data_IF_579039216717
#
_entry.id   IF_579039216717
#
_cell.length_a   1.000
_cell.length_b   1.000
_cell.length_c   1.000
_cell.angle_alpha   90.00
_cell.angle_beta   90.00
_cell.angle_gamma   90.00
#
_symmetry.space_group_name_H-M   'P 1'
#
loop_
_entity.id
_entity.type
_entity.pdbx_description
1 polymer ?
#
# COMPACT_ATOMS: atom_id res chain seq x y z
N UNK A 1 -5.76 -5.65 -2.76
CA UNK A 1 -5.40 -5.25 -3.27
C UNK A 1 -5.58 -5.14 -5.12
N UNK A 2 -5.19 -3.34 -5.32
CA UNK A 2 -4.55 -3.24 -6.68
C UNK A 2 -3.15 -3.53 -7.11
N UNK A 3 -3.19 -3.74 -8.83
CA UNK A 3 -1.80 -3.76 -9.20
C UNK A 3 -1.05 -2.78 -8.85
N UNK A 4 -1.31 -1.41 -8.56
CA UNK A 4 0.12 -0.84 -7.89
C UNK A 4 0.23 -0.48 -6.74
N UNK A 5 -0.68 -0.49 -5.73
CA UNK A 5 -0.66 -0.12 -4.36
C UNK A 5 -0.28 -1.51 -3.18
N UNK A 6 -1.35 -2.74 -3.99
CA UNK A 6 -0.89 -3.97 -3.27
C UNK A 6 0.17 -4.69 -2.76
N UNK A 7 -0.08 -5.65 -1.95
CA UNK A 7 1.16 -6.40 -1.54
C UNK A 7 1.09 -7.45 -2.11
N UNK A 8 2.37 -7.63 -2.56
CA UNK A 8 2.62 -9.60 -2.83
C UNK A 8 2.50 -10.35 -1.80
N UNK A 9 1.74 -11.37 -2.14
CA UNK A 9 1.40 -12.19 -0.98
C UNK A 9 1.39 -13.79 -1.74
N UNK A 10 1.99 -14.82 -0.52
CA UNK A 10 2.42 -16.01 -1.43
C UNK A 10 0.87 -16.96 -0.56
N UNK A 11 1.00 -16.68 0.85
CA UNK A 11 0.26 -17.71 1.52
C UNK A 11 -1.02 -17.52 1.00
N UNK A 12 -1.80 -18.43 0.60
CA UNK A 12 -2.85 -18.35 0.73
C UNK A 12 -4.08 -18.18 2.12
N UNK A 13 -3.24 -18.48 3.37
CA UNK A 13 -3.52 -18.23 4.74
C UNK A 13 -3.73 -16.60 4.74
N UNK A 14 -3.02 -15.67 4.15
CA UNK A 14 -3.75 -14.22 4.71
C UNK A 14 -4.41 -14.27 4.49
N UNK A 15 -5.15 -13.33 5.81
CA UNK A 15 -6.37 -13.15 5.87
C UNK A 15 -6.81 -11.56 4.62
N UNK A 16 -8.00 -11.91 4.29
CA UNK A 16 -8.68 -10.93 3.91
C UNK A 16 -8.68 -9.81 4.76
N UNK A 17 -8.58 -8.41 4.79
CA UNK A 17 -9.05 -7.13 5.39
C UNK A 17 -9.47 -6.02 5.01
N UNK A 18 -10.23 -5.24 5.81
CA UNK A 18 -11.06 -4.07 5.47
C UNK A 18 -10.36 -3.16 4.23
N UNK A 19 -9.05 -3.14 4.47
CA UNK A 19 -8.41 -2.70 3.61
C UNK A 19 -7.98 -3.06 2.17
N UNK A 20 -8.19 -4.56 2.25
CA UNK A 20 -8.12 -5.30 0.66
C UNK A 20 -9.39 -5.30 -0.02
N UNK A 21 -9.12 -4.18 -1.28
CA UNK A 21 -9.98 -3.66 -1.87
C UNK A 21 -10.09 -4.55 -3.22
N UNK A 22 -9.41 -5.64 -3.69
CA UNK A 22 -9.29 -6.88 -4.85
C UNK A 22 -8.07 -7.63 -4.65
N UNK A 23 -8.65 -8.51 -5.35
CA UNK A 23 -7.42 -9.56 -5.01
C UNK A 23 -6.46 -9.85 -6.73
N UNK A 24 -5.77 -10.17 -6.96
CA UNK A 24 -5.07 -10.51 -8.44
C UNK A 24 -4.06 -11.32 -8.35
N UNK A 25 -4.48 -12.63 -8.78
CA UNK A 25 -3.62 -14.00 -9.11
C UNK A 25 -2.97 -13.54 -10.44
N UNK A 26 -1.37 -13.84 -10.08
CA UNK A 26 -0.73 -13.92 -11.44
C UNK A 26 0.08 -15.00 -11.02
N UNK A 27 0.62 -15.42 -12.08
CA UNK A 27 2.00 -16.32 -12.24
C UNK A 27 3.42 -15.29 -11.70
N UNK A 28 4.14 -16.52 -10.44
CA UNK A 28 5.49 -16.22 -10.22
C UNK A 28 6.31 -15.11 -10.31
N UNK A 29 6.09 -15.65 -11.97
CA UNK A 29 7.41 -15.44 -13.06
C UNK A 29 6.43 -13.87 -13.89
N UNK A 30 5.79 -13.35 -13.62
CA UNK A 30 5.13 -12.34 -14.05
C UNK A 30 6.15 -11.25 -13.34
N UNK A 31 5.95 -10.10 -14.49
CA UNK A 31 6.88 -8.71 -14.32
C UNK A 31 6.90 -8.13 -13.42
N UNK A 32 5.03 -7.87 -12.86
CA UNK A 32 4.92 -7.13 -11.74
C UNK A 32 4.81 -7.66 -10.59
N UNK A 33 5.11 -8.85 -10.36
CA UNK A 33 5.24 -9.57 -9.11
C UNK A 33 7.20 -9.97 -8.68
N UNK A 34 7.92 -10.18 -10.09
CA UNK A 34 9.46 -10.33 -10.13
C UNK A 34 9.64 -8.62 -9.78
N UNK A 35 9.47 -7.13 -9.75
CA UNK A 35 9.43 -6.01 -9.48
C UNK A 35 9.47 -5.95 -8.00
N UNK A 36 8.49 -6.56 -7.66
CA UNK A 36 7.58 -5.52 -6.00
C UNK A 36 8.15 -6.67 -5.42
N UNK A 37 9.04 -7.97 -5.82
CA UNK A 37 9.74 -8.42 -4.76
C UNK A 37 10.92 -8.82 -4.93
N UNK A 38 11.62 -7.51 -5.64
CA UNK A 38 13.18 -7.15 -5.65
C UNK A 38 13.41 -6.97 -4.31
N UNK A 39 14.98 -7.41 -3.78
CA UNK A 39 15.39 -6.97 -2.67
C UNK A 39 15.88 -5.48 -2.89
N UNK A 40 15.74 -4.48 -1.39
CA UNK A 40 16.04 -3.01 -1.54
C UNK A 40 17.19 -2.85 -2.00
N UNK A 41 18.38 -3.70 -1.59
CA UNK A 41 19.78 -3.26 -2.42
C UNK A 41 19.91 -2.83 -3.62
N UNK A 42 18.90 -4.19 -4.35
CA UNK A 42 19.39 -4.07 -6.00
C UNK A 42 18.54 -2.71 -6.83
N UNK A 43 17.37 -2.33 -5.73
CA UNK A 43 16.57 -1.32 -6.50
C UNK A 43 17.87 -0.24 -6.11
N UNK A 44 18.52 0.08 -4.70
CA UNK A 44 19.06 1.09 -4.51
C UNK A 44 20.23 1.37 -5.75
N UNK A 45 21.00 0.23 -5.89
CA UNK A 45 21.88 -0.44 -6.75
C UNK A 45 22.11 -0.15 -8.27
N UNK A 46 20.60 -0.44 -8.85
CA UNK A 46 20.16 -0.02 -10.15
C UNK A 46 20.19 1.77 -10.00
N UNK A 47 19.45 2.00 -9.03
CA UNK A 47 18.99 4.13 -9.31
C UNK A 47 20.47 4.29 -9.50
N UNK A 48 21.19 4.16 -8.25
CA UNK A 48 22.85 4.40 -8.45
C UNK A 48 23.38 4.51 -10.19
N UNK A 49 23.28 3.63 -10.31
CA UNK A 49 23.96 3.32 -11.72
C UNK A 49 23.22 4.13 -12.95
N UNK A 50 22.11 3.74 -13.01
CA UNK A 50 21.09 4.15 -14.57
C UNK A 50 20.82 5.81 -14.28
N UNK A 51 20.24 5.96 -13.28
CA UNK A 51 19.11 7.09 -13.64
C UNK A 51 19.75 8.27 -13.55
N UNK A 52 19.48 8.89 -14.81
CA UNK A 52 19.69 9.78 -15.44
C UNK A 52 18.76 11.26 -15.27
N UNK A 53 18.33 11.53 -14.13
CA UNK A 53 18.12 12.97 -13.46
C UNK A 53 16.73 13.66 -14.52
N UNK A 54 15.98 13.03 -15.08
CA UNK A 54 15.14 13.83 -16.40
C UNK A 54 13.95 14.50 -15.50
N UNK A 55 14.05 14.13 -14.57
CA UNK A 55 12.54 15.05 -13.43
C UNK A 55 10.90 13.75 -13.71
N UNK A 56 10.93 13.13 -15.01
CA UNK A 56 10.03 12.85 -15.09
C UNK A 56 9.16 12.60 -14.02
N UNK A 57 9.42 11.70 -13.24
CA UNK A 57 9.04 10.98 -11.42
C UNK A 57 8.53 12.34 -10.76
N UNK A 58 8.83 13.64 -10.75
CA UNK A 58 8.19 14.44 -10.60
C UNK A 58 6.92 14.80 -11.19
N UNK A 59 7.35 14.79 -12.37
CA UNK A 59 6.61 15.62 -13.53
C UNK A 59 5.29 15.20 -13.77
N UNK A 60 5.04 13.69 -13.57
CA UNK A 60 3.81 12.91 -13.92
C UNK A 60 3.52 12.65 -11.81
N UNK A 61 4.03 12.81 -11.54
CA UNK A 61 3.44 12.66 -9.56
C UNK A 61 1.90 13.13 -9.42
N UNK A 62 1.11 12.58 -9.25
CA UNK A 62 0.17 12.91 -9.07
C UNK A 62 -0.16 14.28 -7.86
N UNK A 63 0.63 13.82 -6.88
CA UNK A 63 0.59 14.85 -6.09
C UNK A 63 1.35 15.79 -6.30
N UNK A 64 2.43 16.05 -6.58
CA UNK A 64 3.04 17.07 -7.76
C UNK A 64 2.03 17.83 -8.21
N UNK A 65 1.51 17.42 -9.19
CA UNK A 65 0.91 17.93 -10.03
C UNK A 65 -0.54 18.62 -8.74
N UNK A 66 -1.18 18.28 -8.08
CA UNK A 66 -1.84 18.49 -7.22
C UNK A 66 -1.87 19.85 -6.23
N UNK A 67 -0.18 20.55 -6.35
CA UNK A 67 0.39 21.71 -5.87
C UNK A 67 1.24 20.96 -4.73
N UNK A 68 1.28 19.68 -4.19
CA UNK A 68 2.15 19.20 -3.15
C UNK A 68 3.71 19.32 -3.80
N UNK A 69 4.27 19.73 -2.75
CA UNK A 69 5.74 20.51 -2.74
C UNK A 69 7.16 18.60 -3.36
N UNK A 70 6.12 17.33 -3.41
CA UNK A 70 6.74 16.01 -3.83
C UNK A 70 7.92 16.33 -4.83
N UNK A 71 9.13 15.86 -4.87
CA UNK A 71 10.18 15.71 -5.61
C UNK A 71 10.96 14.30 -5.63
N UNK A 72 10.62 13.77 -6.23
CA UNK A 72 11.09 12.38 -6.13
C UNK A 72 12.34 12.32 -7.39
N UNK A 73 12.23 13.34 -8.06
CA UNK A 73 13.85 12.73 -8.62
C UNK A 73 14.84 13.88 -7.94
N UNK A 74 14.63 14.95 -7.02
CA UNK A 74 15.34 15.36 -5.96
C UNK A 74 15.45 14.17 -5.19
N UNK A 75 14.82 12.89 -4.49
CA UNK A 75 15.16 12.62 -3.73
C UNK A 75 16.08 11.46 -4.13
N UNK A 76 15.76 10.99 -5.67
CA UNK A 76 16.97 9.97 -6.29
C UNK A 76 18.35 10.63 -6.31
N UNK A 77 18.59 11.57 -6.75
CA UNK A 77 19.43 12.57 -6.75
C UNK A 77 20.38 12.56 -5.34
N UNK A 78 19.59 12.44 -4.47
CA UNK A 78 20.63 12.47 -3.28
C UNK A 78 21.30 11.00 -2.87
N UNK A 79 20.37 10.29 -2.96
CA UNK A 79 20.58 8.80 -2.29
C UNK A 79 21.91 8.35 -3.47
N UNK A 80 21.31 8.85 -4.71
CA UNK A 80 22.57 8.33 -5.57
C UNK A 80 23.99 8.72 -5.42
N UNK A 81 23.94 10.51 -5.27
CA UNK A 81 25.49 10.75 -4.86
C UNK A 81 25.71 10.73 -3.51
N UNK A 82 24.96 9.89 -2.20
CA UNK A 82 25.13 9.64 -1.28
C UNK A 82 25.32 10.39 -0.36
N UNK A 83 24.68 12.04 -0.66
CA UNK A 83 23.90 13.11 -0.09
C UNK A 83 23.05 13.22 0.99
N UNK A 84 23.78 13.80 2.31
CA UNK A 84 22.76 14.11 2.97
C UNK A 84 21.49 14.47 2.45
N UNK A 85 19.86 14.00 3.11
CA UNK A 85 19.09 14.83 2.49
C UNK A 85 18.94 15.72 3.27
N UNK A 86 18.05 17.07 2.49
CA UNK A 86 18.03 18.23 3.14
C UNK A 86 16.96 17.89 3.83
N UNK A 87 16.37 18.72 5.07
CA UNK A 87 15.28 19.08 5.96
C UNK A 87 13.65 18.56 4.66
N UNK A 88 13.78 19.67 3.90
CA UNK A 88 12.84 19.94 3.29
C UNK A 88 12.54 18.81 2.10
N UNK A 89 13.21 17.77 2.23
CA UNK A 89 13.27 16.84 0.84
C UNK A 89 12.84 15.88 1.34
N UNK A 90 13.39 15.77 2.82
CA UNK A 90 13.07 14.60 3.65
C UNK A 90 11.32 14.74 4.42
N UNK A 91 11.13 15.73 4.49
CA UNK A 91 9.67 15.98 4.64
C UNK A 91 8.95 16.10 3.47
N UNK A 92 9.18 16.39 2.23
CA UNK A 92 8.57 16.02 1.26
C UNK A 92 8.26 15.20 1.02
N UNK A 93 9.23 14.09 1.46
CA UNK A 93 8.67 12.29 0.80
C UNK A 93 7.88 11.87 1.86
N UNK A 94 7.31 12.79 2.89
CA UNK A 94 6.22 11.99 3.67
C UNK A 94 4.99 12.45 3.01
N UNK A 95 4.71 13.47 1.46
CA UNK A 95 3.75 13.59 0.81
C UNK A 95 3.39 12.53 -0.28
N UNK A 96 4.43 11.60 -0.32
CA UNK A 96 3.99 10.67 -1.01
C UNK A 96 2.57 9.61 -0.49
N UNK A 97 2.16 9.82 -1.48
CA UNK A 97 0.71 8.73 -1.87
C UNK A 97 1.37 7.11 -2.09
N UNK A 98 2.53 6.62 -2.02
CA UNK A 98 2.97 5.62 -2.79
C UNK A 98 2.28 4.94 -4.08
N UNK A 99 1.14 5.47 -4.94
CA UNK A 99 0.89 5.40 -6.19
C UNK A 99 1.30 4.65 -6.89
N UNK A 100 2.51 4.85 -7.06
CA UNK A 100 3.91 3.65 -8.15
C UNK A 100 3.87 4.67 -9.14
N UNK A 101 3.39 5.51 -9.96
CA UNK A 101 3.36 6.00 -11.22
C UNK A 101 4.71 6.77 -11.71
N UNK A 102 5.48 6.97 -10.58
CA UNK A 102 6.95 7.34 -11.24
C UNK A 102 7.52 6.47 -11.31
N UNK A 103 6.97 4.70 -10.72
CA UNK A 103 8.00 3.66 -11.61
C UNK A 103 7.24 2.80 -12.33
N UNK A 104 6.11 3.09 -12.28
CA UNK A 104 5.16 1.93 -13.70
C UNK A 104 5.48 3.25 -15.19
N UNK A 105 4.93 4.16 -15.13
CA UNK A 105 4.63 4.67 -16.28
C UNK A 105 5.88 5.89 -16.39
N UNK A 106 5.95 6.74 -15.24
CA UNK A 106 7.04 7.98 -15.61
C UNK A 106 8.50 7.92 -15.55
N UNK A 107 9.34 6.36 -15.50
CA UNK A 107 10.65 6.44 -15.10
C UNK A 107 11.22 5.68 -16.61
N UNK A 108 11.76 6.49 -17.41
CA UNK A 108 12.36 5.50 -18.47
C UNK A 108 13.25 4.33 -18.70
N UNK A 109 14.28 4.98 -17.61
CA UNK A 109 15.23 3.95 -16.88
C UNK A 109 14.09 2.52 -15.87
N UNK A 110 13.04 2.57 -15.79
CA UNK A 110 12.59 1.12 -15.07
C UNK A 110 12.70 1.23 -13.61
N UNK A 111 13.29 2.61 -12.89
CA UNK A 111 13.77 2.25 -11.61
C UNK A 111 12.25 2.58 -10.95
N UNK A 112 12.62 2.21 -9.32
CA UNK A 112 11.37 2.48 -8.49
C UNK A 112 11.94 3.68 -7.87
N UNK A 113 11.43 4.85 -7.65
CA UNK A 113 11.31 5.75 -6.77
C UNK A 113 10.14 6.31 -5.19
N UNK A 114 9.46 5.27 -6.08
CA UNK A 114 8.22 4.91 -4.64
C UNK A 114 8.74 4.23 -3.77
N UNK A 115 9.44 2.89 -3.78
CA UNK A 115 10.01 2.00 -3.15
C UNK A 115 11.22 2.52 -2.74
N UNK A 116 11.76 3.42 -3.23
CA UNK A 116 12.94 4.20 -2.20
C UNK A 116 12.34 5.60 -1.23
N UNK A 117 11.54 5.76 -1.58
CA UNK A 117 10.52 6.75 -0.80
C UNK A 117 10.33 6.30 0.20
N UNK A 118 9.69 4.86 -0.05
CA UNK A 118 9.05 3.87 1.41
C UNK A 118 10.12 3.48 2.01
N UNK A 119 11.17 3.32 1.71
CA UNK A 119 12.72 3.30 2.62
C UNK A 119 12.47 4.07 3.17
N UNK A 120 12.45 5.24 2.98
CA UNK A 120 13.03 6.59 3.40
C UNK A 120 11.99 6.89 4.81
N UNK A 121 10.61 6.92 4.07
CA UNK A 121 10.11 6.69 5.51
C UNK A 121 9.85 5.92 6.71
N UNK A 122 9.95 4.78 6.78
CA UNK A 122 10.15 3.97 7.01
C UNK A 122 11.42 3.70 7.97
N UNK A 123 12.87 4.39 7.40
CA UNK A 123 13.51 4.08 8.41
C UNK A 123 13.61 5.53 9.16
N UNK A 124 13.24 7.30 8.72
CA UNK A 124 13.22 8.08 9.54
C UNK A 124 11.74 7.87 10.50
N UNK A 125 10.75 7.32 10.55
CA UNK A 125 9.76 6.85 11.09
C UNK A 125 10.43 5.97 12.27
N UNK A 126 11.06 5.12 12.01
CA UNK A 126 11.72 3.71 13.34
C UNK A 126 12.99 4.83 13.82
N UNK A 127 13.72 6.14 13.57
CA UNK A 127 14.39 6.75 14.18
C UNK A 127 13.33 8.07 14.80
N UNK A 128 12.34 7.78 15.13
CA UNK A 128 11.51 8.65 15.77
C UNK A 128 11.33 10.31 14.99
N UNK A 129 10.85 10.25 13.77
CA UNK A 129 11.07 11.80 13.32
C UNK A 129 9.60 12.04 12.58
N UNK A 130 9.05 13.27 12.94
CA UNK A 130 7.62 13.27 13.02
C UNK A 130 7.62 14.69 11.87
N UNK A 131 7.01 14.41 10.39
CA UNK A 131 6.92 15.36 9.62
C UNK A 131 5.96 16.52 10.49
N UNK A 132 6.33 17.55 9.83
CA UNK A 132 5.55 19.22 10.23
C UNK A 132 5.87 19.76 9.08
N UNK A 133 3.72 19.58 8.55
CA UNK A 133 3.32 20.57 7.52
C UNK A 133 3.03 22.08 7.92
N UNK A 134 3.12 22.60 7.08
CA UNK A 134 2.95 24.34 7.06
C UNK A 134 1.23 24.28 7.05
N UNK A 135 0.32 23.16 6.36
CA UNK A 135 -0.74 23.49 6.38
C UNK A 135 -1.16 24.87 5.27
N UNK A 136 -0.17 24.84 4.38
CA UNK A 136 -0.05 25.97 3.17
C UNK A 136 -1.46 25.25 2.38
N UNK A 137 -2.10 26.05 1.50
CA UNK A 137 -3.44 25.77 0.63
C UNK A 137 -2.52 25.25 -0.72
N UNK A 138 -3.18 24.07 -0.98
CA UNK A 138 -2.29 23.46 -2.18
C UNK A 138 -2.85 23.62 -3.27
N UNK A 139 -2.83 24.17 -4.44
CA UNK A 139 -3.55 25.10 -5.33
C UNK A 139 -3.10 23.88 -6.40
N UNK A 140 -4.10 22.91 -7.58
CA UNK A 140 -3.20 22.44 -8.42
C UNK A 140 -2.50 23.00 -9.47
N UNK A 141 -1.52 22.13 -10.02
CA UNK A 141 -0.78 22.83 -10.90
C UNK A 141 -1.25 22.85 -12.41
N UNK A 142 -0.95 24.03 -12.91
CA UNK A 142 -1.41 24.52 -14.11
C UNK A 142 -1.89 23.21 -15.60
N UNK A 143 -0.42 22.80 -15.07
CA UNK A 143 -0.10 21.38 -15.96
C UNK A 143 -0.79 19.71 -15.55
N UNK A 144 -1.86 19.89 -14.97
CA UNK A 144 -2.37 18.87 -14.28
C UNK A 144 -2.94 18.16 -15.40
N UNK A 145 -3.74 18.87 -15.67
CA UNK A 145 -5.14 18.64 -16.65
C UNK A 145 -4.29 17.67 -17.98
N UNK A 146 -3.17 18.28 -18.32
CA UNK A 146 -2.65 18.04 -19.50
C UNK A 146 -1.16 16.72 -19.40
N UNK A 147 -1.00 16.36 -17.96
CA UNK A 147 -0.65 15.28 -17.68
C UNK A 147 -1.17 14.35 -16.99
N UNK A 148 -2.24 14.22 -17.06
CA UNK A 148 -2.92 13.04 -16.83
C UNK A 148 -2.60 11.53 -17.76
N UNK A 149 -2.46 10.20 -16.93
CA UNK A 149 -2.46 9.43 -17.98
C UNK A 149 -3.50 8.42 -17.98
N UNK A 150 -3.68 7.83 -19.32
CA UNK A 150 -4.85 6.90 -19.41
C UNK A 150 -4.84 5.58 -18.55
N UNK A 151 -5.97 5.34 -17.98
CA UNK A 151 -5.83 3.84 -17.07
C UNK A 151 -5.64 2.65 -17.99
N UNK A 152 -5.79 2.88 -19.13
CA UNK A 152 -5.11 2.13 -20.25
C UNK A 152 -4.00 1.37 -20.26
N UNK A 153 -3.23 3.07 -20.56
CA UNK A 153 -1.61 3.02 -20.74
C UNK A 153 -0.87 2.55 -19.67
N UNK A 154 -1.26 2.74 -18.38
CA UNK A 154 -0.98 1.90 -17.36
C UNK A 154 -0.92 0.62 -17.17
N UNK A 155 -2.31 -0.54 -17.56
CA UNK A 155 -2.60 -1.84 -17.45
C UNK A 155 -1.63 -2.35 -18.64
N UNK A 156 -1.62 -1.81 -19.70
CA UNK A 156 -0.54 -2.04 -20.84
C UNK A 156 1.08 -1.94 -19.99
N UNK A 157 1.01 -1.45 -19.59
CA UNK A 157 2.40 -1.15 -18.78
C UNK A 157 2.88 -1.98 -17.97
N UNK A 158 1.68 -2.56 -17.20
CA UNK A 158 1.65 -3.72 -16.17
C UNK A 158 1.75 -5.04 -16.88
N UNK A 159 1.27 -5.11 -18.05
CA UNK A 159 1.03 -6.42 -18.81
C UNK A 159 0.08 -7.08 -18.52
N UNK A 160 -1.20 -6.27 -18.10
CA UNK A 160 -2.42 -7.15 -17.37
C UNK A 160 -3.64 -7.22 -18.18
N UNK A 161 -3.60 -6.33 -19.53
CA UNK A 161 -4.63 -6.41 -20.49
C UNK A 161 -4.27 -8.14 -21.19
N UNK A 162 -3.75 -8.21 -21.33
CA UNK A 162 -3.86 -10.04 -21.32
C UNK A 162 -5.03 -10.93 -20.25
N UNK A 163 -5.57 -10.21 -19.58
CA UNK A 163 -6.44 -10.61 -18.30
C UNK A 163 -7.76 -9.97 -18.09
N UNK A 164 -7.32 -8.88 -19.41
CA UNK A 164 -8.72 -8.24 -19.24
C UNK A 164 -9.81 -8.63 -20.43
N UNK A 165 -9.74 -9.80 -20.78
CA UNK A 165 -10.78 -11.21 -21.54
C UNK A 165 -11.68 -11.52 -20.65
N UNK A 166 -11.49 -11.73 -19.07
CA UNK A 166 -12.73 -12.19 -17.93
C UNK A 166 -13.39 -10.95 -17.33
N UNK A 167 -13.12 -9.85 -18.16
CA UNK A 167 -13.99 -8.75 -17.75
C UNK A 167 -15.52 -8.87 -18.26
N UNK A 168 -15.87 -10.23 -19.07
CA UNK A 168 -16.96 -10.29 -19.53
C UNK A 168 -17.69 -11.50 -19.20
N UNK A 169 -17.21 -12.51 -18.12
CA UNK A 169 -17.31 -13.47 -17.31
C UNK A 169 -17.17 -13.54 -16.09
N UNK A 170 -18.23 -12.29 -15.46
CA UNK A 170 -17.63 -12.67 -13.72
C UNK A 170 -17.92 -13.83 -13.39
N UNK A 171 -16.64 -14.32 -12.45
CA UNK A 171 -16.27 -15.16 -11.73
C UNK A 171 -17.65 -15.85 -10.76
N UNK A 172 -18.32 -16.62 -10.66
CA UNK A 172 -19.61 -17.21 -9.92
C UNK A 172 -19.22 -16.60 -8.35
N UNK A 173 -20.23 -15.59 -8.11
CA UNK A 173 -20.28 -15.75 -6.54
C UNK A 173 -20.53 -17.33 -5.50
N UNK A 174 -19.44 -17.57 -5.16
CA UNK A 174 -19.67 -19.19 -4.03
C UNK A 174 -19.99 -18.22 -3.23
N UNK A 175 -21.43 -18.72 -2.69
CA UNK A 175 -21.11 -18.55 -1.17
C UNK A 175 -20.50 -19.75 -0.04
N UNK A 176 -19.86 -19.48 1.00
CA UNK A 176 -19.01 -20.20 1.74
C UNK A 176 -19.44 -20.36 3.46
N UNK A 177 -19.27 -21.53 4.09
CA UNK A 177 -19.26 -21.52 5.44
C UNK A 177 -18.59 -22.24 6.13
N UNK A 178 -17.41 -21.42 6.31
CA UNK A 178 -16.20 -22.18 6.96
C UNK A 178 -16.07 -22.18 8.71
N UNK A 179 -15.14 -23.65 8.74
CA UNK A 179 -15.42 -24.10 10.03
C UNK A 179 -14.58 -23.12 10.68
N UNK A 180 -13.79 -21.96 10.45
CA UNK A 180 -12.58 -21.25 11.36
C UNK A 180 -12.74 -19.94 10.47
N UNK A 181 -12.99 -18.68 11.29
CA UNK A 181 -12.50 -17.57 10.82
C UNK A 181 -11.05 -17.12 11.48
N UNK A 182 -10.21 -16.51 11.11
CA UNK A 182 -8.96 -15.83 11.76
C UNK A 182 -9.10 -14.08 11.30
N UNK A 183 -9.74 -13.36 12.27
CA UNK A 183 -9.82 -11.66 12.66
C UNK A 183 -8.68 -11.28 13.21
N UNK A 184 -7.72 -10.36 12.36
CA UNK A 184 -6.82 -9.59 12.86
C UNK A 184 -7.71 -8.25 13.51
N UNK A 185 -6.56 -8.05 14.80
CA UNK A 185 -7.05 -6.82 15.37
C UNK A 185 -6.77 -5.32 14.52
N UNK A 186 -5.53 -5.55 13.85
CA UNK A 186 -4.78 -4.90 13.13
C UNK A 186 -5.59 -4.78 11.70
N UNK A 187 -6.84 -4.48 11.39
CA UNK A 187 -7.42 -4.34 10.04
C UNK A 187 -7.63 -3.44 9.26
N UNK A 188 -7.51 -1.97 9.77
CA UNK A 188 -7.94 -0.52 9.31
C UNK A 188 -6.65 -0.06 9.19
N UNK A 189 -6.64 1.77 8.78
CA UNK A 189 -6.03 2.72 9.22
C UNK A 189 -5.86 2.91 10.27
N UNK A 190 -6.61 3.65 11.28
CA UNK A 190 -6.77 3.68 12.58
C UNK A 190 -5.61 2.57 13.69
N UNK A 191 -6.02 2.50 15.22
CA UNK A 191 -5.31 2.37 15.80
C UNK A 191 -5.44 0.59 16.04
N UNK A 192 -4.88 -0.34 16.26
CA UNK A 192 -4.94 -2.18 16.68
C UNK A 192 -6.48 -1.28 17.73
N UNK A 193 -7.43 -2.46 17.24
CA UNK A 193 -8.67 -2.70 18.21
C UNK A 193 -7.98 -3.67 19.17
N UNK A 194 -8.75 -3.46 20.63
CA UNK A 194 -9.01 -4.49 21.77
C UNK A 194 -9.81 -5.56 21.83
N UNK A 195 -9.21 -6.85 21.98
CA UNK A 195 -10.21 -7.75 22.42
C UNK A 195 -11.40 -7.22 23.91
N UNK A 196 -12.54 -7.40 23.52
CA UNK A 196 -13.68 -7.69 24.96
C UNK A 196 -14.03 -9.23 25.08
N UNK A 197 -13.89 -9.77 23.84
CA UNK A 197 -14.36 -11.21 24.11
C UNK A 197 -13.46 -12.07 25.10
N UNK A 198 -14.00 -13.21 25.39
CA UNK A 198 -13.08 -14.47 26.18
C UNK A 198 -12.64 -15.59 25.26
N UNK A 199 -11.53 -16.26 25.27
CA UNK A 199 -11.26 -17.55 24.96
C UNK A 199 -12.41 -18.12 25.63
N UNK A 200 -12.79 -19.31 24.78
CA UNK A 200 -14.03 -19.86 25.32
C UNK A 200 -15.52 -19.62 25.13
N UNK A 201 -15.46 -18.31 24.83
CA UNK A 201 -17.22 -17.78 24.78
C UNK A 201 -17.67 -17.60 23.36
N UNK A 202 -19.06 -17.93 23.30
CA UNK A 202 -19.96 -18.45 22.37
C UNK A 202 -20.22 -17.30 21.74
N UNK A 203 -20.31 -16.82 20.21
CA UNK A 203 -20.71 -15.59 19.50
C UNK A 203 -21.06 -15.95 18.69
N UNK A 204 -22.47 -15.47 18.15
CA UNK A 204 -23.13 -15.32 17.34
C UNK A 204 -22.69 -14.36 16.30
N UNK A 205 -22.98 -14.43 14.70
CA UNK A 205 -22.59 -14.05 13.68
C UNK A 205 -22.97 -12.49 14.11
N UNK A 206 -22.31 -11.07 14.20
CA UNK A 206 -22.19 -9.74 14.56
C UNK A 206 -22.17 -9.06 15.43
N UNK A 207 -21.60 -10.04 16.69
CA UNK A 207 -21.58 -10.20 18.17
C UNK A 207 -20.18 -9.30 18.03
N UNK A 208 -19.86 -7.97 19.15
CA UNK A 208 -19.21 -7.40 19.07
C UNK A 208 -17.76 -7.94 20.00
N UNK A 209 -16.37 -8.23 19.10
CA UNK A 209 -15.50 -9.19 19.62
C UNK A 209 -14.54 -8.70 20.11
N UNK A 210 -14.01 -7.47 19.81
CA UNK A 210 -13.14 -6.17 19.51
C UNK A 210 -13.57 -4.73 19.70
N UNK A 211 -12.99 -4.18 20.44
CA UNK A 211 -13.43 -2.13 20.62
C UNK A 211 -12.39 -1.47 20.41
N UNK A 212 -12.42 -0.40 19.90
CA UNK A 212 -11.56 0.62 19.89
C UNK A 212 -11.08 1.50 20.61
N UNK A 213 -9.98 1.55 21.18
CA UNK A 213 -9.51 2.28 22.09
C UNK A 213 -10.27 3.66 22.11
N UNK A 214 -10.36 4.43 23.44
CA UNK A 214 -11.49 5.40 23.72
C UNK A 214 -10.44 6.75 23.35
N UNK A 215 -11.37 7.08 22.65
CA UNK A 215 -10.64 8.91 21.77
C UNK A 215 -9.58 8.44 20.51
N UNK A 216 -9.34 7.02 20.34
CA UNK A 216 -8.52 7.16 18.55
C UNK A 216 -9.71 5.99 17.46
N UNK A 217 -9.23 7.25 16.30
CA UNK A 217 -9.29 6.17 15.12
C UNK A 217 -8.84 4.93 15.02
N UNK A 218 -10.65 4.44 15.07
CA UNK A 218 -10.35 3.18 14.27
C UNK A 218 -11.43 2.21 14.21
N UNK A 219 -11.74 0.98 14.08
CA UNK A 219 -13.00 0.51 13.49
C UNK A 219 -13.55 -0.98 14.96
N UNK A 220 -14.45 -0.62 15.15
CA UNK A 220 -15.03 -2.27 15.93
C UNK A 220 -14.93 -3.59 15.23
N UNK A 221 -14.18 -4.60 15.38
CA UNK A 221 -14.87 -5.62 14.77
C UNK A 221 -15.78 -6.94 15.56
N UNK A 222 -16.33 -7.25 14.91
CA UNK A 222 -17.43 -8.12 15.39
C UNK A 222 -17.18 -9.81 14.48
N UNK A 223 -17.71 -10.32 15.52
CA UNK A 223 -17.80 -11.68 14.39
C UNK A 223 -18.21 -11.73 13.41
N UNK A 224 -17.58 -13.03 12.34
CA UNK A 224 -18.47 -13.17 10.72
C UNK A 224 -18.82 -13.85 11.11
N UNK A 225 -18.62 -15.31 11.65
CA UNK A 225 -19.61 -16.46 11.66
C UNK A 225 -20.22 -16.95 13.38
N UNK A 226 -21.12 -17.69 13.66
CA UNK A 226 -21.38 -18.58 14.68
C UNK A 226 -20.36 -19.27 14.95
N UNK A 227 -20.00 -18.90 16.06
CA UNK A 227 -19.16 -20.34 17.16
C UNK A 227 -18.29 -20.07 18.61
N UNK A 228 -17.28 -20.56 19.00
CA UNK A 228 -16.66 -20.80 19.75
C UNK A 228 -14.99 -20.28 19.62
N UNK A 229 -14.99 -18.52 20.57
CA UNK A 229 -13.54 -18.35 20.59
C UNK A 229 -12.47 -19.16 20.97
N UNK A 230 -11.72 -19.73 20.09
CA UNK A 230 -10.45 -20.69 20.05
C UNK A 230 -9.49 -20.10 21.21
N UNK A 231 -8.85 -18.86 20.42
CA UNK A 231 -7.78 -18.34 20.89
C UNK A 231 -8.20 -16.53 20.61
N UNK A 232 -7.33 -16.04 21.52
CA UNK A 232 -6.96 -14.62 21.52
C UNK A 232 -5.07 -14.35 21.81
N UNK A 233 -4.75 -13.41 20.82
CA UNK A 233 -3.46 -12.71 21.22
C UNK A 233 -3.58 -11.27 20.99
N UNK A 234 -2.33 -10.67 20.96
CA UNK A 234 -2.78 -9.14 20.42
C UNK A 234 -2.63 -8.80 19.24
N UNK A 235 -2.48 -9.62 18.42
CA UNK A 235 -2.99 -9.50 16.52
C UNK A 235 -3.79 -10.10 16.39
N UNK A 236 -4.60 -10.94 16.60
CA UNK A 236 -5.90 -11.45 15.89
C UNK A 236 -6.64 -12.07 17.16
N UNK A 237 -7.56 -12.37 16.56
CA UNK A 237 -9.29 -13.83 17.10
C UNK A 237 -9.10 -14.54 16.17
N UNK A 238 -9.14 -15.92 16.49
CA UNK A 238 -10.03 -17.30 16.19
C UNK A 238 -10.84 -17.94 16.47
N UNK A 239 -12.02 -17.82 15.76
CA UNK A 239 -13.68 -18.40 16.37
C UNK A 239 -13.34 -20.15 15.37
N UNK A 240 -14.14 -20.54 15.69
CA UNK A 240 -14.65 -22.06 15.43
C UNK A 240 -15.72 -22.31 15.70
N UNK A 241 -16.69 -22.91 14.57
CA UNK A 241 -18.06 -23.83 15.04
C UNK A 241 -17.79 -24.36 16.26
#
# INVERSE_FOLDING_TARGET
GGPMMGKVVFDLDTPVTKTTTGILVLPRDHPLVLKKTLRIEYIIKQSKAACCQCSYCTDLCPRYLLGHELYPHKIMRQINFGLDLPYEIIQNAFLCSECGLCEVFACPMELSPRIINQKIKENLLAAGYQPKFSGKEENPREMKEYRNIPSSRIKNRLRLDKYDEDGRHPLPVIETDPNQVEILLKQHTGVTSKPVAKIGEQVNEGDLIAEIPKGKLGARLHSSIKGKITYIDEERIIIKK
#
